data_IF_619041143339
#
_entry.id   IF_619041143339
#
_cell.length_a   1.000
_cell.length_b   1.000
_cell.length_c   1.000
_cell.angle_alpha   90.00
_cell.angle_beta   90.00
_cell.angle_gamma   90.00
#
_symmetry.space_group_name_H-M   'P 1'
#
loop_
_entity.id
_entity.type
_entity.pdbx_description
1 polymer ?
#
# COMPACT_ATOMS: atom_id res chain seq x y z
N UNK A 1 -27.17 -12.58 -33.21
CA UNK A 1 -26.78 -13.43 -32.20
C UNK A 1 -26.95 -12.16 -31.19
N UNK A 2 -28.13 -12.27 -30.51
CA UNK A 2 -28.16 -11.79 -28.90
C UNK A 2 -27.14 -11.96 -27.83
N UNK A 3 -26.29 -11.31 -27.38
CA UNK A 3 -25.72 -11.76 -26.24
C UNK A 3 -25.93 -11.75 -24.73
N UNK A 4 -26.63 -13.18 -24.42
CA UNK A 4 -27.72 -13.11 -23.23
C UNK A 4 -26.95 -11.88 -22.23
N UNK A 5 -28.16 -11.30 -21.80
CA UNK A 5 -27.77 -10.00 -20.75
C UNK A 5 -27.27 -10.68 -19.12
N UNK A 6 -27.17 -12.13 -19.05
CA UNK A 6 -25.99 -12.19 -17.72
C UNK A 6 -24.62 -12.06 -18.10
N UNK A 7 -24.32 -12.45 -19.52
CA UNK A 7 -22.77 -12.38 -19.83
C UNK A 7 -22.30 -11.11 -19.44
N UNK A 8 -23.25 -9.80 -19.83
CA UNK A 8 -22.70 -8.44 -19.83
C UNK A 8 -22.22 -8.27 -18.63
N UNK A 9 -23.38 -8.95 -17.27
CA UNK A 9 -23.14 -8.39 -15.91
C UNK A 9 -21.62 -8.80 -15.57
N UNK A 10 -21.26 -9.99 -16.36
CA UNK A 10 -20.44 -10.67 -15.86
C UNK A 10 -19.22 -10.22 -15.97
N UNK A 11 -19.14 -9.57 -17.10
CA UNK A 11 -18.21 -8.98 -17.97
C UNK A 11 -17.80 -7.81 -17.09
N UNK A 12 -18.69 -6.59 -16.70
CA UNK A 12 -18.71 -5.74 -16.15
C UNK A 12 -18.14 -5.94 -14.81
N UNK A 13 -18.42 -6.54 -14.28
CA UNK A 13 -18.23 -6.78 -12.82
C UNK A 13 -16.69 -7.35 -12.64
N UNK A 14 -15.85 -8.22 -13.57
CA UNK A 14 -15.20 -8.50 -13.68
C UNK A 14 -14.20 -7.48 -14.17
N UNK A 15 -14.00 -7.01 -15.21
CA UNK A 15 -13.83 -5.16 -15.66
C UNK A 15 -13.66 -4.18 -14.51
N UNK A 16 -14.58 -4.34 -13.81
CA UNK A 16 -14.92 -3.21 -12.31
C UNK A 16 -14.07 -3.73 -11.58
N UNK A 17 -13.92 -5.28 -11.44
CA UNK A 17 -12.73 -5.60 -10.21
C UNK A 17 -11.10 -5.22 -10.97
N UNK A 18 -10.81 -5.44 -11.94
CA UNK A 18 -9.35 -5.45 -12.30
C UNK A 18 -9.04 -3.64 -12.37
N UNK A 19 -10.09 -2.85 -12.69
CA UNK A 19 -10.14 -1.72 -12.35
C UNK A 19 -9.96 -1.00 -11.21
N UNK A 20 -10.47 -1.85 -10.31
CA UNK A 20 -10.49 -1.37 -8.86
C UNK A 20 -9.01 -2.03 -8.16
N UNK A 21 -8.80 -3.55 -8.67
CA UNK A 21 -7.05 -3.62 -8.58
C UNK A 21 -6.19 -2.62 -8.36
N UNK A 22 -6.12 -2.11 -9.68
CA UNK A 22 -5.46 -1.40 -10.39
C UNK A 22 -5.10 0.02 -9.96
N UNK A 23 -6.56 0.68 -9.84
CA UNK A 23 -6.67 2.08 -8.72
C UNK A 23 -6.11 1.97 -7.82
N UNK A 24 -6.71 0.72 -6.80
CA UNK A 24 -6.72 0.80 -5.51
C UNK A 24 -5.16 0.57 -5.04
N UNK A 25 -4.20 -0.17 -6.10
CA UNK A 25 -3.21 -0.03 -5.48
C UNK A 25 -1.81 0.39 -6.06
N UNK A 26 -2.46 1.31 -6.83
CA UNK A 26 -2.01 2.75 -8.10
C UNK A 26 -1.77 3.68 -6.85
N UNK A 27 -3.04 3.78 -6.37
CA UNK A 27 -3.15 5.15 -5.53
C UNK A 27 -2.31 4.52 -4.28
N UNK A 28 -2.39 3.38 -3.38
CA UNK A 28 -1.68 3.50 -2.59
C UNK A 28 -0.34 3.27 -2.72
N UNK A 29 0.15 2.90 -3.71
CA UNK A 29 1.35 3.52 -3.57
C UNK A 29 1.80 4.64 -3.65
N UNK A 30 0.78 5.59 -4.86
CA UNK A 30 1.21 6.74 -4.62
C UNK A 30 1.07 7.36 -3.16
N UNK A 31 0.13 7.08 -2.26
CA UNK A 31 -0.18 7.67 -1.63
C UNK A 31 1.29 7.52 -0.48
N UNK A 32 1.54 6.74 -0.41
CA UNK A 32 2.82 5.84 0.11
C UNK A 32 4.03 6.65 0.12
N UNK A 33 4.30 7.11 -1.44
CA UNK A 33 5.49 7.71 -2.14
C UNK A 33 5.19 9.21 -1.50
N UNK A 34 4.07 10.08 -1.36
CA UNK A 34 3.68 11.40 -1.12
C UNK A 34 4.28 11.12 0.43
N UNK A 35 3.74 10.25 1.19
CA UNK A 35 4.05 10.21 2.81
C UNK A 35 5.74 10.17 2.77
N UNK A 36 6.34 9.48 2.24
CA UNK A 36 7.71 9.45 1.93
C UNK A 36 8.18 10.64 1.93
N UNK A 37 8.01 11.16 0.90
CA UNK A 37 9.02 12.79 0.22
C UNK A 37 8.16 13.73 1.38
N UNK A 38 6.70 13.59 1.69
CA UNK A 38 6.56 14.52 2.53
C UNK A 38 7.43 14.77 3.94
N UNK A 39 7.26 13.53 4.45
CA UNK A 39 7.91 13.27 5.99
C UNK A 39 9.67 13.96 5.11
N UNK A 40 10.45 13.30 4.51
CA UNK A 40 11.54 13.50 3.56
C UNK A 40 11.83 15.16 4.22
N UNK A 41 10.97 16.29 3.46
CA UNK A 41 10.60 17.57 3.77
C UNK A 41 10.50 18.44 5.01
N UNK A 42 9.85 17.44 5.60
CA UNK A 42 9.74 17.99 7.32
C UNK A 42 11.67 17.85 8.26
N UNK A 43 11.76 16.30 7.91
CA UNK A 43 13.23 16.27 8.24
C UNK A 43 14.05 16.84 7.83
N UNK A 44 14.20 17.18 6.58
CA UNK A 44 15.08 18.36 5.86
C UNK A 44 14.74 19.82 7.07
N UNK A 45 13.49 20.08 7.47
CA UNK A 45 13.89 21.29 8.28
C UNK A 45 14.24 21.50 9.83
N UNK A 46 13.98 20.17 10.10
CA UNK A 46 14.57 19.55 11.45
C UNK A 46 13.22 18.92 12.47
N UNK A 47 12.62 18.14 11.47
CA UNK A 47 11.75 17.17 12.15
C UNK A 47 10.33 18.02 12.37
N UNK A 48 10.27 18.93 12.41
CA UNK A 48 8.73 19.30 12.55
C UNK A 48 8.64 20.61 12.22
N UNK A 49 7.57 21.45 11.61
CA UNK A 49 7.28 22.61 10.74
C UNK A 49 5.43 22.47 11.13
N UNK A 50 5.25 23.91 11.38
CA UNK A 50 3.94 24.98 11.39
C UNK A 50 3.79 25.84 10.33
N UNK A 51 2.33 25.99 10.14
CA UNK A 51 2.03 27.25 8.79
C UNK A 51 0.64 27.47 9.10
N UNK A 52 0.26 28.70 9.16
CA UNK A 52 -1.00 29.53 9.75
C UNK A 52 -0.50 30.79 10.28
N UNK A 53 -2.09 31.45 10.60
CA UNK A 53 -1.73 32.35 11.33
C UNK A 53 -2.45 31.92 12.78
N UNK A 54 -1.05 31.30 13.55
CA UNK A 54 -1.68 31.10 14.53
C UNK A 54 -0.88 31.77 15.53
N UNK A 55 -1.58 31.77 16.83
CA UNK A 55 -0.74 33.20 17.97
C UNK A 55 0.44 32.35 18.78
N UNK A 56 1.53 30.97 17.98
CA UNK A 56 2.52 30.86 18.63
C UNK A 56 3.82 30.98 17.05
N UNK A 57 5.27 31.74 17.60
CA UNK A 57 5.94 32.04 16.91
C UNK A 57 6.30 30.68 16.16
N UNK A 58 6.69 31.03 14.82
CA UNK A 58 6.28 29.91 13.77
C UNK A 58 8.27 29.88 13.88
N UNK A 59 9.03 29.32 14.22
CA UNK A 59 10.27 29.06 14.22
C UNK A 59 10.71 28.54 12.59
N UNK A 60 9.91 27.65 12.34
CA UNK A 60 9.86 26.99 11.12
C UNK A 60 8.81 26.57 10.24
N UNK A 61 8.70 27.63 9.54
CA UNK A 61 7.74 27.33 8.56
C UNK A 61 7.88 26.50 7.73
N UNK A 62 6.55 25.42 7.32
CA UNK A 62 6.42 24.48 6.49
C UNK A 62 6.52 24.59 4.97
N UNK A 63 7.40 24.09 4.14
CA UNK A 63 7.52 23.71 2.77
C UNK A 63 6.41 23.80 2.37
N UNK A 64 5.77 24.23 1.19
CA UNK A 64 4.93 24.95 0.59
C UNK A 64 3.80 23.53 0.12
N UNK A 65 2.59 23.31 0.93
CA UNK A 65 1.65 21.98 0.19
C UNK A 65 2.06 20.92 1.12
N UNK A 66 3.07 20.77 2.04
CA UNK A 66 3.83 19.25 2.44
C UNK A 66 2.49 18.94 3.88
N UNK A 67 2.20 19.58 4.59
CA UNK A 67 1.35 19.70 5.59
C UNK A 67 -0.43 19.01 4.77
N UNK A 68 -0.46 19.18 3.83
CA UNK A 68 -1.74 19.14 3.02
C UNK A 68 -1.53 17.33 2.37
N UNK A 69 -0.29 17.87 1.60
CA UNK A 69 0.08 16.11 1.12
C UNK A 69 0.70 15.11 2.24
N UNK A 70 0.77 15.67 3.01
CA UNK A 70 1.46 13.97 4.05
C UNK A 70 -0.10 13.89 4.83
N UNK A 71 -1.31 14.72 5.16
CA UNK A 71 -2.43 14.61 5.61
C UNK A 71 -3.28 13.65 4.52
N UNK A 72 -2.89 14.47 3.71
CA UNK A 72 -4.08 13.80 2.26
C UNK A 72 -3.32 12.16 2.24
N UNK A 73 -1.86 12.02 2.26
CA UNK A 73 -1.51 10.88 1.40
C UNK A 73 -1.90 9.71 2.79
N UNK A 74 -2.18 10.14 3.80
CA UNK A 74 -2.35 9.09 4.96
C UNK A 74 -4.23 8.77 4.68
N UNK A 75 -5.10 9.38 4.69
CA UNK A 75 -6.19 9.42 4.33
C UNK A 75 -6.59 8.40 3.31
N UNK A 76 -6.01 9.02 2.21
CA UNK A 76 -5.95 8.62 0.70
C UNK A 76 -5.42 7.52 0.50
N UNK A 77 -3.96 6.56 0.82
CA UNK A 77 -3.85 5.26 1.21
C UNK A 77 -4.59 4.49 1.99
N UNK A 78 -4.86 4.95 3.19
CA UNK A 78 -6.19 4.10 4.04
C UNK A 78 -7.46 3.72 2.64
N UNK A 79 -7.71 4.92 2.18
CA UNK A 79 -9.02 4.84 1.24
C UNK A 79 -9.27 3.92 -0.04
N UNK A 80 -7.58 4.47 -0.54
CA UNK A 80 -6.93 3.51 -1.72
C UNK A 80 -6.42 2.27 -1.14
N UNK A 81 -6.62 1.92 0.01
CA UNK A 81 -5.82 0.15 -0.04
C UNK A 81 -7.03 -0.53 0.57
N UNK A 82 -8.26 -0.01 1.01
CA UNK A 82 -9.65 -0.36 1.32
C UNK A 82 -10.32 -1.10 -0.21
N UNK A 83 -10.42 0.23 -1.38
CA UNK A 83 -11.03 -0.40 -2.55
C UNK A 83 -9.92 -1.43 -3.00
N UNK A 84 -8.70 -1.48 -2.88
CA UNK A 84 -7.48 -2.24 -3.62
C UNK A 84 -7.85 -3.68 -2.50
N UNK A 85 -8.68 -3.60 -1.19
CA UNK A 85 -8.86 -5.08 -0.75
C UNK A 85 -10.01 -5.66 -1.21
N UNK A 86 -10.95 -4.89 -0.91
CA UNK A 86 -12.21 -5.10 -1.73
C UNK A 86 -12.19 -6.03 -3.18
N UNK A 87 -11.50 -4.99 -3.89
CA UNK A 87 -11.22 -5.47 -5.59
C UNK A 87 -10.07 -6.85 -5.88
N UNK A 88 -9.50 -6.98 -4.80
CA UNK A 88 -8.53 -7.94 -4.77
C UNK A 88 -8.95 -9.50 -4.28
N UNK A 89 -10.52 -9.66 -3.43
CA UNK A 89 -10.87 -10.52 -2.93
C UNK A 89 -11.01 -12.05 -4.21
N UNK A 90 -10.00 -12.74 -3.57
CA UNK A 90 -10.04 -14.33 -4.16
C UNK A 90 -8.88 -14.25 -5.63
N UNK A 91 -8.47 -13.24 -5.41
CA UNK A 91 -7.16 -13.46 -6.37
C UNK A 91 -5.56 -13.33 -5.52
N UNK A 92 -4.43 -13.64 -6.89
CA UNK A 92 -3.48 -13.03 -5.46
C UNK A 92 -3.08 -11.58 -5.37
N UNK A 93 -2.95 -11.51 -3.95
CA UNK A 93 -3.16 -10.27 -3.17
C UNK A 93 -2.02 -9.69 -2.57
N UNK A 94 -1.33 -8.10 -2.92
CA UNK A 94 -0.10 -8.07 -2.02
C UNK A 94 -0.54 -7.67 -0.85
N UNK A 95 -1.82 -7.16 -0.15
CA UNK A 95 -2.19 -6.49 0.36
C UNK A 95 -1.32 -6.86 1.96
N UNK A 96 -1.09 -8.15 2.28
CA UNK A 96 0.29 -8.45 3.67
C UNK A 96 1.61 -7.67 3.38
N UNK A 97 2.14 -7.06 2.03
CA UNK A 97 2.99 -6.51 1.85
C UNK A 97 2.60 -4.99 2.04
N UNK A 98 1.47 -4.37 2.61
CA UNK A 98 1.60 -2.99 2.56
C UNK A 98 2.13 -2.18 4.01
N UNK A 99 1.90 -3.41 5.29
CA UNK A 99 2.30 -3.12 6.36
C UNK A 99 3.96 -2.88 6.49
N UNK A 100 4.78 -3.80 5.73
CA UNK A 100 6.08 -3.57 5.67
C UNK A 100 6.39 -2.69 4.88
N UNK A 101 5.81 -2.53 3.37
CA UNK A 101 6.25 -1.18 2.95
C UNK A 101 5.71 -0.02 3.36
N UNK A 102 4.88 0.18 4.59
CA UNK A 102 4.98 1.42 5.18
C UNK A 102 5.75 2.01 5.95
N UNK A 103 6.18 0.87 7.27
CA UNK A 103 6.94 0.75 7.92
C UNK A 103 8.69 0.85 7.53
N UNK A 104 8.94 0.04 6.58
CA UNK A 104 9.99 0.10 6.00
C UNK A 104 10.31 1.29 5.65
N UNK A 105 9.52 1.94 4.64
CA UNK A 105 9.94 3.35 3.74
C UNK A 105 10.11 4.18 4.84
N UNK A 106 8.74 4.22 6.32
CA UNK A 106 8.88 5.39 7.10
C UNK A 106 10.54 4.90 7.79
N UNK A 107 10.76 3.92 8.16
CA UNK A 107 12.19 3.48 9.02
C UNK A 107 13.12 4.12 8.04
N UNK A 108 12.96 3.96 7.15
CA UNK A 108 13.94 4.27 6.07
C UNK A 108 14.40 5.99 6.46
N UNK A 109 13.85 6.75 6.33
CA UNK A 109 13.80 7.79 6.56
C UNK A 109 14.30 8.38 7.42
N UNK A 110 13.83 7.73 9.00
CA UNK A 110 14.45 8.18 9.73
C UNK A 110 16.28 7.70 10.31
N UNK A 111 16.31 6.76 9.77
CA UNK A 111 17.48 5.70 9.47
C UNK A 111 18.51 6.90 8.74
N UNK A 112 18.06 7.23 7.68
CA UNK A 112 19.03 7.88 6.80
C UNK A 112 19.25 9.47 7.43
N UNK A 113 18.44 10.27 7.92
CA UNK A 113 18.59 11.27 8.71
C UNK A 113 18.98 11.47 10.37
N UNK A 114 18.68 10.08 10.84
CA UNK A 114 19.66 10.06 12.04
C UNK A 114 20.78 9.36 11.95
N UNK A 115 21.51 9.35 10.50
CA UNK A 115 23.03 9.01 10.37
C UNK A 115 23.54 10.20 10.36
N UNK A 116 22.81 11.29 9.68
CA UNK A 116 23.26 12.11 9.06
C UNK A 116 21.95 13.82 8.92
N UNK A 117 21.84 14.16 9.99
CA UNK A 117 20.96 14.87 9.93
C UNK A 117 21.51 16.24 9.65
N UNK A 118 20.31 17.27 8.93
CA UNK A 118 21.00 18.60 8.28
C UNK A 118 21.25 19.71 9.27
N UNK A 119 20.66 19.75 10.57
CA UNK A 119 21.41 20.94 10.97
C UNK A 119 22.49 20.30 11.93
N UNK A 120 22.89 19.39 12.41
CA UNK A 120 23.79 18.71 13.27
C UNK A 120 25.21 18.41 12.98
N UNK A 121 26.32 18.40 13.54
CA UNK A 121 27.48 17.71 13.57
C UNK A 121 27.45 16.52 13.97
N UNK A 122 26.69 15.60 13.90
CA UNK A 122 26.72 14.18 14.52
C UNK A 122 25.45 13.47 14.73
N UNK A 123 25.72 12.16 15.12
CA UNK A 123 24.55 11.30 14.52
C UNK A 123 23.17 11.51 15.56
N UNK A 124 21.78 11.67 15.09
CA UNK A 124 20.51 11.87 15.95
C UNK A 124 19.99 10.96 16.27
N UNK A 125 20.07 10.26 17.97
CA UNK A 125 20.23 9.32 18.58
C UNK A 125 18.39 8.61 18.41
N UNK A 126 17.49 9.69 18.66
CA UNK A 126 16.12 9.48 18.54
C UNK A 126 15.36 9.31 17.35
N UNK A 127 15.69 9.68 16.29
CA UNK A 127 15.86 9.33 14.98
C UNK A 127 15.91 8.19 14.69
N UNK A 128 17.37 7.33 15.02
CA UNK A 128 17.96 6.47 14.95
C UNK A 128 17.29 5.30 16.19
N UNK A 129 16.50 5.50 17.11
CA UNK A 129 15.45 4.89 17.65
C UNK A 129 14.49 4.55 16.94
N UNK A 130 13.94 5.81 16.41
CA UNK A 130 12.76 5.42 15.73
C UNK A 130 12.69 4.47 14.32
N UNK A 131 13.81 4.87 13.58
CA UNK A 131 14.51 4.34 12.68
C UNK A 131 14.21 2.37 12.78
N UNK A 132 14.92 1.97 13.87
CA UNK A 132 15.19 0.65 14.29
C UNK A 132 13.48 -0.20 14.29
N UNK A 133 12.65 1.00 15.41
CA UNK A 133 12.08 0.50 16.26
C UNK A 133 11.09 0.29 14.15
N UNK A 134 10.26 1.13 13.38
CA UNK A 134 9.86 0.89 12.63
C UNK A 134 10.78 0.08 11.50
N UNK A 135 11.49 -0.36 11.80
CA UNK A 135 12.44 -2.05 10.85
C UNK A 135 12.29 -2.87 11.17
N UNK A 136 11.52 -2.95 12.64
CA UNK A 136 11.01 -4.09 13.20
C UNK A 136 10.30 -4.78 13.15
N UNK A 137 9.09 -3.40 13.38
CA UNK A 137 7.15 -3.33 13.12
C UNK A 137 7.35 -3.78 11.87
N UNK A 138 8.14 -3.11 10.47
CA UNK A 138 8.08 -3.41 9.14
C UNK A 138 8.71 -4.76 8.73
N UNK A 139 9.87 -5.18 9.26
CA UNK A 139 11.18 -6.42 8.75
C UNK A 139 10.35 -7.71 9.50
N UNK A 140 9.44 -8.07 10.76
CA UNK A 140 9.85 -9.05 11.50
C UNK A 140 8.36 -9.56 10.79
N UNK A 141 7.18 -8.92 10.10
CA UNK A 141 5.90 -9.25 9.26
C UNK A 141 6.53 -9.69 7.98
N UNK A 142 7.49 -8.95 7.59
CA UNK A 142 8.31 -9.43 6.31
C UNK A 142 8.83 -10.57 6.58
N UNK A 143 9.74 -11.33 7.63
CA UNK A 143 10.43 -12.32 7.47
C UNK A 143 9.37 -13.47 7.81
N UNK A 144 8.41 -13.24 8.49
CA UNK A 144 7.32 -14.19 8.64
C UNK A 144 6.89 -14.61 7.08
N UNK A 145 6.07 -13.81 6.59
CA UNK A 145 5.89 -13.40 5.22
C UNK A 145 6.96 -14.42 4.44
N UNK A 146 8.20 -14.41 4.21
CA UNK A 146 8.94 -15.08 3.55
C UNK A 146 9.42 -16.46 4.22
N UNK A 147 9.47 -16.33 4.89
CA UNK A 147 9.75 -18.06 6.32
C UNK A 147 8.77 -18.50 5.81
N UNK A 148 7.36 -18.28 6.03
CA UNK A 148 5.97 -19.06 5.28
C UNK A 148 5.58 -19.44 4.56
N UNK A 149 6.88 -19.30 3.14
CA UNK A 149 6.81 -19.63 1.56
C UNK A 149 5.34 -18.26 1.20
N UNK A 150 5.21 -17.77 1.35
CA UNK A 150 3.98 -16.70 1.06
C UNK A 150 4.07 -16.30 -0.20
N UNK A 151 5.50 -16.07 -0.42
CA UNK A 151 5.54 -15.87 -1.69
C UNK A 151 5.53 -16.71 -2.97
N UNK A 152 6.09 -17.78 -2.36
CA UNK A 152 5.91 -19.29 -3.34
C UNK A 152 4.39 -19.65 -3.45
N UNK A 153 3.68 -19.31 -2.76
CA UNK A 153 2.45 -19.38 -2.55
C UNK A 153 1.47 -18.41 -3.48
N UNK A 154 2.08 -17.04 -3.62
CA UNK A 154 1.51 -16.10 -4.37
C UNK A 154 1.90 -16.09 -5.91
N UNK A 155 3.11 -16.87 -6.24
CA UNK A 155 3.34 -17.19 -7.64
C UNK A 155 2.78 -18.56 -8.37
N UNK A 156 2.60 -19.64 -7.08
CA UNK A 156 1.94 -21.22 -7.42
C UNK A 156 0.46 -21.40 -7.18
N UNK A 157 -0.38 -20.09 -6.48
CA UNK A 157 -1.61 -20.65 -6.61
C UNK A 157 -1.88 -21.55 -5.62
N UNK A 158 -1.13 -21.97 -4.84
CA UNK A 158 -1.44 -23.08 -3.55
C UNK A 158 -2.61 -22.52 -2.88
N UNK A 159 -3.72 -22.43 -2.66
CA UNK A 159 -4.42 -21.82 -1.56
C UNK A 159 -4.76 -22.09 -0.46
N UNK A 160 -4.62 -20.88 0.69
CA UNK A 160 -4.73 -21.29 1.96
C UNK A 160 -5.71 -21.80 2.50
N UNK A 161 -6.39 -23.09 2.54
CA UNK A 161 -7.01 -24.11 3.35
C UNK A 161 -7.10 -23.36 4.89
N UNK A 162 -6.44 -22.28 5.23
CA UNK A 162 -6.48 -21.91 6.61
C UNK A 162 -8.07 -21.83 6.95
N UNK A 163 -8.70 -20.91 5.86
CA UNK A 163 -10.09 -20.73 6.50
C UNK A 163 -11.33 -21.66 6.67
N UNK A 164 -10.66 -23.12 5.79
CA UNK A 164 -11.39 -24.03 5.58
C UNK A 164 -11.30 -24.82 7.27
N UNK A 165 -10.21 -24.55 7.43
CA UNK A 165 -9.93 -25.28 9.11
C UNK A 165 -11.09 -25.12 10.44
N UNK A 166 -10.87 -23.63 10.21
CA UNK A 166 -11.93 -23.11 11.42
C UNK A 166 -13.12 -22.89 11.55
N UNK A 167 -13.54 -22.98 10.16
CA UNK A 167 -15.00 -23.32 9.97
C UNK A 167 -15.47 -24.82 10.72
N UNK A 168 -16.45 -24.83 11.79
CA UNK A 168 -17.41 -25.90 12.37
C UNK A 168 -17.31 -26.74 10.53
N UNK A 169 -17.21 -28.37 10.54
CA UNK A 169 -17.36 -29.12 9.46
C UNK A 169 -19.09 -28.36 9.08
N UNK A 170 -19.75 -27.32 8.63
CA UNK A 170 -21.22 -27.33 8.15
C UNK A 170 -21.15 -28.59 7.17
N UNK A 171 -22.37 -29.07 7.10
CA UNK A 171 -22.61 -30.23 6.13
C UNK A 171 -22.75 -29.66 4.81
N UNK A 172 -21.86 -30.55 4.32
CA UNK A 172 -21.64 -30.48 2.94
C UNK A 172 -22.77 -29.99 2.11
N UNK A 173 -23.47 -28.62 1.98
CA UNK A 173 -24.24 -28.30 0.87
C UNK A 173 -24.68 -29.45 -0.23
N UNK A 174 -25.73 -29.64 -0.26
CA UNK A 174 -25.79 -30.45 -1.78
C UNK A 174 -25.37 -29.80 -3.07
N UNK A 175 -24.69 -31.23 -3.74
CA UNK A 175 -24.38 -30.08 -5.28
C UNK A 175 -25.09 -29.20 -5.66
N UNK A 176 -24.66 -28.15 -5.39
CA UNK A 176 -26.08 -27.31 -6.19
C UNK A 176 -24.82 -26.41 -7.44
N UNK A 177 -25.05 -27.29 -8.81
CA UNK A 177 -24.36 -27.34 -9.44
C UNK A 177 -24.66 -25.66 -10.17
N UNK A 178 -25.00 -24.96 -9.74
CA UNK A 178 -25.07 -23.30 -10.21
C UNK A 178 -23.98 -22.16 -9.64
N UNK A 179 -23.22 -22.70 -8.43
CA UNK A 179 -22.38 -21.27 -8.20
C UNK A 179 -20.87 -21.72 -9.51
N UNK A 180 -20.73 -20.76 -9.99
CA UNK A 180 -19.40 -21.05 -11.18
C UNK A 180 -18.72 -20.85 -10.06
N UNK A 181 -17.25 -21.85 -10.34
CA UNK A 181 -16.29 -21.36 -9.35
C UNK A 181 -15.96 -19.59 -9.69
N UNK A 182 -15.69 -18.87 -8.94
CA UNK A 182 -14.75 -17.62 -9.78
C UNK A 182 -13.76 -18.30 -9.79
N UNK A 183 -13.57 -19.09 -10.84
CA UNK A 183 -12.15 -18.77 -12.07
C UNK A 183 -12.23 -17.27 -12.58
N UNK A 184 -11.43 -16.62 -11.88
CA UNK A 184 -10.80 -15.63 -12.17
C UNK A 184 -9.77 -16.16 -13.51
N UNK A 185 -10.69 -16.18 -14.51
CA UNK A 185 -9.68 -17.34 -15.92
C UNK A 185 -8.52 -16.01 -16.51
N UNK A 186 -7.80 -15.22 -15.94
CA UNK A 186 -7.02 -14.74 -16.10
C UNK A 186 -5.76 -15.76 -15.92
N UNK A 187 -4.98 -15.49 -16.49
CA UNK A 187 -3.36 -16.45 -16.18
C UNK A 187 -3.10 -15.39 -14.65
N UNK A 188 -2.81 -16.32 -13.35
CA UNK A 188 -2.08 -15.44 -12.53
C UNK A 188 -0.85 -14.15 -13.03
N UNK A 189 0.03 -15.13 -13.35
CA UNK A 189 0.90 -14.41 -13.69
C UNK A 189 0.43 -12.78 -14.76
N UNK A 190 -1.08 -12.72 -15.65
CA UNK A 190 -0.72 -11.58 -15.98
C UNK A 190 -1.94 -10.66 -14.60
N UNK A 191 -2.52 -10.59 -13.46
CA UNK A 191 -2.62 -10.34 -13.03
C UNK A 191 -1.41 -9.68 -11.40
N UNK A 192 -0.57 -10.88 -11.22
CA UNK A 192 0.88 -10.10 -11.01
C UNK A 192 1.47 -8.90 -11.81
N UNK A 193 1.49 -8.82 -12.85
CA UNK A 193 1.98 -8.32 -13.74
C UNK A 193 0.94 -6.97 -14.25
N UNK A 194 -0.60 -6.89 -13.56
CA UNK A 194 -1.14 -5.63 -13.37
C UNK A 194 -1.11 -4.80 -12.28
N UNK A 195 -0.20 -5.80 -11.33
CA UNK A 195 -0.10 -5.12 -10.00
C UNK A 195 1.02 -4.99 -10.13
N UNK A 196 2.56 -5.12 -10.68
CA UNK A 196 3.58 -4.59 -11.20
C UNK A 196 3.44 -3.25 -11.31
N UNK A 197 2.50 -3.06 -12.74
CA UNK A 197 2.41 -1.95 -13.62
C UNK A 197 1.35 -0.90 -12.81
N UNK A 198 0.88 -1.23 -11.53
CA UNK A 198 0.08 -0.46 -10.76
C UNK A 198 1.46 0.39 -9.95
N UNK A 199 1.89 -0.72 -9.16
CA UNK A 199 2.83 -0.34 -8.38
C UNK A 199 3.96 0.85 -8.81
N UNK A 200 4.41 0.46 -10.13
CA UNK A 200 5.31 1.52 -10.87
C UNK A 200 4.89 2.76 -11.19
N UNK A 201 3.42 2.73 -11.95
CA UNK A 201 2.61 3.91 -12.25
C UNK A 201 2.18 4.66 -10.74
N UNK A 202 2.01 4.14 -10.26
CA UNK A 202 1.48 4.62 -8.14
C UNK A 202 2.77 4.92 -7.90
N UNK A 203 4.16 4.63 -8.22
CA UNK A 203 5.38 5.47 -7.78
C UNK A 203 5.61 6.51 -7.89
N UNK A 204 5.49 6.70 -9.71
CA UNK A 204 5.56 7.27 -10.46
C UNK A 204 4.89 8.98 -10.52
N UNK A 205 3.09 8.32 -10.39
CA UNK A 205 2.15 9.34 -9.97
C UNK A 205 2.47 10.31 -8.60
N UNK A 206 2.64 9.36 -7.70
CA UNK A 206 2.82 10.06 -6.24
C UNK A 206 4.28 11.27 -6.65
N UNK A 207 5.53 10.68 -6.83
CA UNK A 207 6.41 11.44 -7.07
C UNK A 207 6.18 12.85 -7.95
N UNK A 208 5.41 12.47 -9.11
CA UNK A 208 5.23 13.79 -10.18
C UNK A 208 4.27 14.75 -8.96
N UNK A 209 2.91 13.97 -8.39
CA UNK A 209 2.05 15.00 -7.43
C UNK A 209 3.11 15.85 -6.68
N UNK A 210 4.16 15.05 -5.93
CA UNK A 210 5.11 15.88 -4.52
C UNK A 210 6.23 16.67 -5.46
N UNK A 211 6.22 16.15 -6.28
CA UNK A 211 7.26 17.73 -7.39
C UNK A 211 6.06 18.35 -7.73
N UNK A 212 5.38 18.32 -8.16
CA UNK A 212 4.26 19.69 -8.67
C UNK A 212 4.01 20.41 -7.48
N UNK A 213 3.56 19.59 -6.38
CA UNK A 213 3.43 20.33 -5.37
C UNK A 213 4.00 21.38 -4.91
N UNK A 214 5.75 20.93 -5.09
CA UNK A 214 7.10 21.71 -4.04
C UNK A 214 7.25 22.89 -5.13
N UNK A 215 7.86 22.59 -6.04
CA UNK A 215 8.35 23.25 -7.54
C UNK A 215 7.50 24.15 -7.40
#
# INVERSE_FOLDING_TARGET
MAIPTATRTFMGLRRARLVGIFIGLAGLCAALTILFWSMRAVMEIGGSCASGNVPYEITRPCPKGTGFLMTGSIFGGIFMFGLYAVSAVGGPSLWPLAWPALFLSLGWNFFEYGVDPPFGSGVAPGWLICGVLFALMGGAPLLILIRSGWFARLFTGREMGIWRSWLPRLPKPPPTDSTPPVMVGGSRGALLLLQGGAIVFGVWTGWRIFDWANG
#
